data_IF_984376865701
#
_entry.id   IF_984376865701
#
_cell.length_a   1.000
_cell.length_b   1.000
_cell.length_c   1.000
_cell.angle_alpha   90.00
_cell.angle_beta   90.00
_cell.angle_gamma   90.00
#
_symmetry.space_group_name_H-M   'P 1'
#
loop_
_entity.id
_entity.type
_entity.pdbx_description
1 polymer ?
#
# COMPACT_ATOMS: atom_id res chain seq x y z
N UNK A 1 -7.75 20.44 -1.20
CA UNK A 1 -6.59 20.22 -0.75
C UNK A 1 -6.84 18.74 -1.79
N UNK A 2 -6.28 18.49 -2.75
CA UNK A 2 -5.64 16.89 -3.51
C UNK A 2 -4.94 16.87 -3.09
N UNK A 3 -4.59 15.65 -2.30
CA UNK A 3 -4.12 14.68 -1.01
C UNK A 3 -3.19 14.11 -2.01
N UNK A 4 -1.59 14.04 -2.21
CA UNK A 4 -0.76 13.66 -2.95
C UNK A 4 -0.22 12.36 -2.78
N UNK A 5 0.13 11.31 -4.13
CA UNK A 5 0.47 10.28 -4.12
C UNK A 5 1.52 9.67 -2.84
N UNK A 6 2.66 10.27 -2.26
CA UNK A 6 2.90 10.01 -1.26
C UNK A 6 2.32 10.11 0.41
N UNK A 7 1.45 11.10 0.56
CA UNK A 7 0.57 10.93 1.89
C UNK A 7 -0.73 9.64 1.51
N UNK A 8 -1.06 9.44 0.62
CA UNK A 8 -1.48 7.77 0.26
C UNK A 8 -1.17 6.17 0.77
N UNK A 9 0.49 6.27 0.70
CA UNK A 9 1.42 5.38 0.62
C UNK A 9 1.32 5.70 2.49
N UNK A 10 1.74 7.05 3.08
CA UNK A 10 2.25 7.16 4.32
C UNK A 10 0.87 6.77 4.98
N UNK A 11 -0.49 6.96 4.47
CA UNK A 11 -1.63 6.34 5.01
C UNK A 11 -1.88 4.95 4.90
N UNK A 12 -1.37 4.10 3.85
CA UNK A 12 -1.63 2.79 3.70
C UNK A 12 -0.40 1.99 4.99
N UNK A 13 0.73 2.65 4.97
CA UNK A 13 1.79 2.61 5.61
C UNK A 13 1.37 2.46 7.51
N UNK A 14 0.65 3.36 7.79
CA UNK A 14 -0.12 3.32 9.07
C UNK A 14 -1.21 2.49 9.45
N UNK A 15 -2.38 2.03 8.13
CA UNK A 15 -2.70 1.08 9.03
C UNK A 15 -2.72 -0.42 8.17
N UNK A 16 -1.42 -0.85 7.80
CA UNK A 16 -0.73 -1.89 7.69
C UNK A 16 -0.18 -2.56 8.71
N UNK A 17 0.98 -1.64 9.23
CA UNK A 17 1.60 -1.66 10.28
C UNK A 17 2.00 -1.39 11.38
N UNK A 18 0.47 -0.05 11.69
CA UNK A 18 0.77 0.70 12.50
C UNK A 18 2.31 1.50 13.57
N UNK A 19 3.74 1.58 12.77
CA UNK A 19 4.63 1.72 12.98
C UNK A 19 5.64 0.87 12.67
N UNK A 20 5.42 -0.33 12.40
CA UNK A 20 6.03 -1.56 12.71
C UNK A 20 6.17 -2.26 11.60
N UNK A 21 7.26 -1.88 10.65
CA UNK A 21 7.13 -2.15 9.00
C UNK A 21 7.28 -3.74 9.42
N UNK A 22 6.62 -4.79 8.81
CA UNK A 22 6.77 -6.50 9.17
C UNK A 22 6.73 -6.90 7.05
N UNK A 23 7.97 -7.30 6.90
CA UNK A 23 7.92 -8.17 6.17
C UNK A 23 6.86 -8.94 4.81
N UNK A 24 6.50 -8.60 3.77
CA UNK A 24 5.42 -9.81 3.32
C UNK A 24 6.10 -10.67 2.77
N UNK A 25 7.09 -11.26 3.01
CA UNK A 25 8.12 -12.08 2.46
C UNK A 25 8.04 -12.93 3.49
N UNK A 26 8.80 -12.88 4.49
CA UNK A 26 9.47 -13.69 5.65
C UNK A 26 8.56 -13.48 7.06
N UNK A 27 7.68 -12.38 6.92
CA UNK A 27 6.94 -12.01 8.19
C UNK A 27 7.74 -11.60 9.27
N UNK A 28 9.01 -11.44 9.11
CA UNK A 28 9.86 -10.46 10.43
C UNK A 28 9.80 -9.15 10.63
N UNK A 29 10.01 -8.22 11.46
CA UNK A 29 9.73 -7.31 12.04
C UNK A 29 11.32 -6.07 11.69
N UNK A 30 12.60 -6.72 11.44
CA UNK A 30 13.74 -6.48 11.07
C UNK A 30 13.76 -5.99 10.14
N UNK A 31 12.99 -4.68 9.39
CA UNK A 31 13.46 -3.88 8.57
C UNK A 31 13.45 -2.41 8.59
N UNK A 32 14.29 -1.86 7.58
CA UNK A 32 15.16 -0.75 7.48
C UNK A 32 14.39 0.09 6.44
N UNK A 33 13.33 1.24 6.67
CA UNK A 33 13.45 2.19 5.66
C UNK A 33 14.28 2.65 4.54
N UNK A 34 14.31 2.63 3.80
CA UNK A 34 14.77 3.53 2.35
C UNK A 34 13.99 4.60 2.03
N UNK A 35 13.57 6.03 2.74
CA UNK A 35 13.11 7.22 2.67
C UNK A 35 13.32 8.01 1.03
N UNK A 36 14.41 7.68 0.63
CA UNK A 36 14.29 8.30 -0.83
C UNK A 36 13.39 7.23 -2.00
N UNK A 37 13.34 6.39 -1.36
CA UNK A 37 12.70 5.16 -2.46
C UNK A 37 11.15 4.70 -2.32
N UNK A 38 11.30 4.97 -0.87
CA UNK A 38 9.65 4.70 -0.41
C UNK A 38 9.62 3.38 -0.30
N UNK A 39 10.62 2.70 -0.06
CA UNK A 39 10.90 1.36 0.14
C UNK A 39 11.79 0.79 1.61
N UNK A 40 11.01 -0.49 2.09
CA UNK A 40 11.82 -1.08 2.92
C UNK A 40 12.35 -2.29 2.78
N UNK A 41 13.53 -2.48 3.53
CA UNK A 41 14.59 -3.84 3.13
C UNK A 41 14.74 -4.72 4.36
N UNK A 42 14.43 -5.84 4.40
CA UNK A 42 14.49 -6.37 5.13
C UNK A 42 15.37 -7.19 5.33
N UNK A 43 16.16 -6.77 6.78
CA UNK A 43 17.25 -7.56 7.10
C UNK A 43 17.88 -9.09 7.73
N UNK A 44 16.51 -9.80 7.61
CA UNK A 44 16.46 -11.15 7.44
C UNK A 44 16.56 -12.00 6.70
N UNK A 45 15.68 -11.66 5.31
CA UNK A 45 15.43 -11.88 3.86
C UNK A 45 16.45 -11.40 2.80
N UNK A 46 16.72 -10.25 3.11
CA UNK A 46 18.13 -9.58 2.51
C UNK A 46 16.87 -8.91 1.07
N UNK A 47 15.86 -8.56 1.30
CA UNK A 47 14.81 -8.38 0.14
C UNK A 47 14.01 -6.95 0.29
N UNK A 48 13.90 -6.30 -0.39
CA UNK A 48 13.12 -4.82 -0.66
C UNK A 48 12.52 -4.81 -1.22
N UNK A 49 11.23 -4.72 -0.43
CA UNK A 49 9.75 -4.16 -0.77
C UNK A 49 9.10 -3.05 -0.76
N UNK A 50 8.08 -2.54 -1.25
CA UNK A 50 7.43 -1.44 -1.10
C UNK A 50 6.25 -1.60 -0.02
N UNK A 51 5.57 -0.64 0.51
CA UNK A 51 4.15 -0.67 1.32
C UNK A 51 2.99 -1.25 0.60
N UNK A 52 3.10 -1.52 -0.69
CA UNK A 52 1.99 -2.15 -1.49
C UNK A 52 2.07 -3.52 -1.73
N UNK A 53 3.34 -3.54 -1.69
CA UNK A 53 3.69 -5.64 -2.09
C UNK A 53 2.60 -6.39 -1.04
N UNK A 54 1.99 -7.06 -1.62
CA UNK A 54 0.92 -8.30 -1.37
C UNK A 54 -0.55 -7.27 -1.23
N UNK A 55 -0.74 -6.22 -1.76
CA UNK A 55 -1.68 -5.23 -1.51
C UNK A 55 -2.80 -5.79 -2.83
N UNK A 56 -3.90 -4.99 -2.64
CA UNK A 56 -4.70 -4.92 -4.10
C UNK A 56 -3.90 -4.13 -5.12
N UNK A 57 -2.96 -3.02 -4.85
CA UNK A 57 -2.01 -1.92 -5.19
C UNK A 57 -0.64 -2.67 -5.85
N UNK A 58 -0.42 -3.77 -5.48
CA UNK A 58 1.11 -4.16 -5.75
C UNK A 58 0.41 -4.36 -7.18
N UNK A 59 1.78 -3.94 -7.80
CA UNK A 59 2.25 -3.78 -9.69
C UNK A 59 1.32 -3.33 -10.18
N UNK A 60 0.11 -2.18 -10.17
CA UNK A 60 -0.52 -1.19 -10.30
C UNK A 60 0.04 -0.05 -11.13
N UNK A 61 -0.12 0.36 -12.32
CA UNK A 61 0.13 1.18 -13.41
C UNK A 61 -0.89 2.55 -12.45
N UNK A 62 -1.64 2.13 -11.40
CA UNK A 62 -2.95 3.32 -11.70
C UNK A 62 -2.36 4.19 -10.08
N UNK A 63 -2.07 5.39 -10.31
CA UNK A 63 -2.24 6.35 -8.89
C UNK A 63 -3.15 5.57 -7.73
N UNK A 64 -2.23 5.69 -6.57
CA UNK A 64 -3.07 5.03 -5.14
C UNK A 64 -4.00 6.44 -4.79
N UNK A 65 -4.18 7.28 -5.67
CA UNK A 65 -5.30 8.24 -5.04
C UNK A 65 -6.59 8.14 -6.27
N UNK A 66 -6.24 7.18 -7.18
CA UNK A 66 -7.24 6.46 -8.14
C UNK A 66 -8.08 5.45 -7.51
N UNK A 67 -7.21 4.74 -6.77
CA UNK A 67 -7.81 3.84 -6.33
C UNK A 67 -8.51 3.91 -4.87
N UNK A 68 -8.30 5.04 -4.14
CA UNK A 68 -8.30 5.40 -2.92
C UNK A 68 -9.93 6.03 -3.51
N UNK A 69 -10.40 6.52 -4.48
CA UNK A 69 -11.16 7.18 -4.93
C UNK A 69 -12.27 6.29 -5.15
N UNK A 70 -12.00 5.33 -5.98
CA UNK A 70 -12.67 3.91 -6.47
C UNK A 70 -13.27 2.95 -4.98
N UNK A 71 -12.49 2.54 -4.71
CA UNK A 71 -12.87 2.05 -3.09
C UNK A 71 -13.82 2.82 -2.73
N UNK A 72 -13.98 4.73 -2.21
CA UNK A 72 -14.83 5.35 -1.41
C UNK A 72 -16.24 5.40 -2.64
N UNK A 73 -15.85 5.43 -4.30
CA UNK A 73 -17.50 4.75 -4.35
C UNK A 73 -18.09 3.90 -4.49
N UNK A 74 -16.87 2.58 -4.48
CA UNK A 74 -17.61 1.33 -3.78
C UNK A 74 -17.95 0.94 -2.99
N UNK A 75 -17.53 1.73 -1.59
CA UNK A 75 -17.96 1.48 -0.19
C UNK A 75 -19.01 2.21 -0.19
N UNK A 76 -19.40 3.78 -0.90
CA UNK A 76 -20.50 4.19 -0.88
C UNK A 76 -21.82 4.28 -1.46
N UNK A 77 -21.45 3.15 -2.45
CA UNK A 77 -22.40 2.33 -3.07
C UNK A 77 -23.94 1.91 -2.74
N UNK A 78 -25.08 2.29 -2.65
CA UNK A 78 -26.69 2.20 -2.29
C UNK A 78 -26.63 1.14 -3.47
N UNK A 79 -25.89 0.84 -4.73
CA UNK A 79 -26.35 -0.11 -5.37
C UNK A 79 -25.60 -1.50 -5.30
N UNK A 80 -25.16 -2.59 -5.92
CA UNK A 80 -24.65 -3.36 -6.69
C UNK A 80 -24.00 -3.08 -7.55
N UNK A 81 -22.33 -3.30 -7.06
CA UNK A 81 -21.78 -3.16 -7.93
C UNK A 81 -20.88 -4.18 -8.91
N UNK A 82 -21.49 -4.71 -10.14
CA UNK A 82 -21.07 -5.74 -11.42
C UNK A 82 -20.01 -5.37 -11.56
N UNK A 83 -18.76 -6.55 -11.79
CA UNK A 83 -17.48 -6.04 -13.00
C UNK A 83 -18.27 -6.87 -14.02
N UNK A 84 -18.02 -6.49 -15.40
CA UNK A 84 -17.89 -7.09 -16.70
C UNK A 84 -16.38 -7.80 -16.55
N UNK A 85 -16.78 -9.31 -16.95
CA UNK A 85 -15.39 -9.73 -16.98
C UNK A 85 -15.02 -9.42 -18.79
#
# INVERSE_FOLDING_TARGET
>A
MSKTHQEYLHLLESIRWNGKPQCPYCGSTNAAAFKSEQRYHCNDCFTSYSVTVGTLFHQTHVDLQKWFHALKLVMNSSRVISMRR
#
